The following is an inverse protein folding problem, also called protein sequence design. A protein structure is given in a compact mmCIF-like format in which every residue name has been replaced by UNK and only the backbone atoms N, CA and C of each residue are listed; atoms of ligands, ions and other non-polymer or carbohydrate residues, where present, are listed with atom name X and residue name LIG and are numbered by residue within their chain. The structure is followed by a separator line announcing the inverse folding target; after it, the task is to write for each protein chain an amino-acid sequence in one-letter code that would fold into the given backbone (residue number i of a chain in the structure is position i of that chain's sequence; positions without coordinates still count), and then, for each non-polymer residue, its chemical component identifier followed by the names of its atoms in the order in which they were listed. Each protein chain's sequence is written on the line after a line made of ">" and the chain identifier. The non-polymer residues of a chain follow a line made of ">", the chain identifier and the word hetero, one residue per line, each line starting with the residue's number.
data_IF_890995829403
#
_entry.id   IF_890995829403
#
_cell.length_a   1.000
_cell.length_b   1.000
_cell.length_c   1.000
_cell.angle_alpha   90.00
_cell.angle_beta   90.00
_cell.angle_gamma   90.00
#
_symmetry.space_group_name_H-M   'P 1'
#
loop_
_entity.id
_entity.type
_entity.pdbx_description
1 polymer ?
#
# COMPACT_ATOMS: atom_id res chain seq x y z
N UNK A 1 -9.54 16.03 1.19
CA UNK A 1 -9.68 15.39 0.14
C UNK A 1 -8.62 15.13 -0.28
N UNK A 2 -7.77 15.91 -0.98
CA UNK A 2 -6.25 15.93 -1.20
C UNK A 2 -5.14 15.47 -0.36
N UNK A 3 -5.03 15.87 0.13
CA UNK A 3 -4.44 14.87 1.74
C UNK A 3 -4.06 13.25 1.45
N UNK A 4 -5.50 13.12 1.78
CA UNK A 4 -5.96 11.85 1.76
C UNK A 4 -5.44 10.85 0.52
N UNK A 5 -5.49 11.80 -0.76
CA UNK A 5 -5.01 11.11 -2.02
C UNK A 5 -3.61 11.34 -1.67
N UNK A 6 -2.91 12.38 -1.67
CA UNK A 6 -1.46 12.39 -1.09
C UNK A 6 -1.04 11.09 -0.34
N UNK A 7 -1.58 11.01 0.46
CA UNK A 7 -1.12 9.78 1.41
C UNK A 7 -1.50 8.61 1.10
N UNK A 8 -2.48 8.13 0.47
CA UNK A 8 -2.74 6.87 -0.89
C UNK A 8 -1.42 7.05 -1.71
N UNK A 9 -1.41 7.73 -2.54
CA UNK A 9 -0.26 7.45 -3.66
C UNK A 9 0.77 7.43 -3.09
N UNK A 10 1.24 8.14 -1.81
CA UNK A 10 2.63 7.97 -1.37
C UNK A 10 2.65 6.31 -0.85
N UNK A 11 2.15 6.00 0.08
CA UNK A 11 2.02 4.45 0.42
C UNK A 11 2.13 3.48 -1.01
N UNK A 12 0.91 3.59 -1.70
CA UNK A 12 1.32 3.05 -2.98
C UNK A 12 2.39 2.86 -3.91
N UNK A 13 3.04 4.24 -3.63
CA UNK A 13 4.28 4.19 -4.55
C UNK A 13 5.54 3.82 -3.74
N UNK A 14 5.43 3.76 -2.28
CA UNK A 14 6.82 3.48 -1.90
C UNK A 14 6.69 1.55 -1.66
N UNK A 15 5.23 0.76 -1.64
CA UNK A 15 5.28 -0.50 -1.84
C UNK A 15 5.70 -0.93 -3.33
N UNK A 16 4.93 -0.02 -4.52
CA UNK A 16 4.94 -0.88 -5.61
C UNK A 16 6.68 -0.70 -6.01
N UNK A 17 7.52 0.75 -5.58
CA UNK A 17 9.04 0.48 -5.60
C UNK A 17 9.64 -0.64 -4.78
N UNK A 18 9.30 -1.42 -3.98
CA UNK A 18 9.72 -2.44 -3.29
C UNK A 18 9.34 -3.36 -3.88
N UNK A 19 8.33 -3.77 -4.29
CA UNK A 19 7.96 -5.00 -5.18
C UNK A 19 8.42 -5.18 -6.55
N UNK A 20 8.57 -4.19 -7.26
CA UNK A 20 8.97 -4.04 -8.75
C UNK A 20 10.58 -4.58 -8.34
N UNK A 21 11.04 -4.28 -7.46
CA UNK A 21 12.79 -4.55 -7.26
C UNK A 21 13.30 -6.26 -7.03
N UNK A 22 12.03 -6.59 -5.89
CA UNK A 22 11.69 -7.84 -4.99
C UNK A 22 11.05 -8.91 -6.20
N UNK A 23 10.10 -8.88 -6.97
CA UNK A 23 9.81 -9.57 -7.60
C UNK A 23 9.53 -9.56 -8.95
N UNK A 24 9.61 -10.74 -9.68
CA UNK A 24 9.22 -10.85 -11.61
C UNK A 24 7.69 -11.19 -11.19
N UNK A 25 6.70 -10.66 -11.28
CA UNK A 25 5.39 -10.44 -11.15
C UNK A 25 4.64 -9.80 -10.19
N UNK A 26 3.02 -10.29 -9.71
CA UNK A 26 2.25 -10.37 -8.93
C UNK A 26 2.54 -10.60 -7.79
N UNK A 27 2.60 -9.71 -6.34
CA UNK A 27 2.61 -10.17 -5.16
C UNK A 27 1.42 -10.87 -5.16
N UNK A 28 1.87 -12.34 -4.25
CA UNK A 28 0.52 -12.61 -3.27
C UNK A 28 1.12 -12.52 -2.14
N UNK A 29 0.55 -11.84 -0.95
CA UNK A 29 0.64 -11.83 0.28
C UNK A 29 0.86 -12.88 1.06
N UNK A 30 0.28 -14.07 0.95
CA UNK A 30 0.55 -15.16 1.72
C UNK A 30 1.66 -15.93 1.04
N UNK A 31 2.15 -15.91 0.05
CA UNK A 31 3.66 -16.79 -0.50
C UNK A 31 4.39 -15.70 -0.08
N UNK A 32 4.66 -13.99 0.07
CA UNK A 32 5.50 -12.97 0.31
C UNK A 32 6.49 -13.73 1.28
N UNK A 33 7.53 -13.79 1.23
CA UNK A 33 8.96 -14.30 2.17
C UNK A 33 8.98 -13.51 3.59
N UNK A 34 9.51 -13.73 4.84
CA UNK A 34 9.56 -12.81 5.74
C UNK A 34 10.26 -11.92 4.97
N UNK A 35 11.19 -11.95 4.30
CA UNK A 35 12.20 -11.03 3.93
C UNK A 35 11.52 -9.87 3.29
N UNK A 36 10.77 -9.73 2.53
CA UNK A 36 9.87 -9.27 1.34
C UNK A 36 8.98 -9.05 2.11
N UNK A 37 7.83 -9.43 3.37
CA UNK A 37 7.01 -8.90 4.43
C UNK A 37 8.14 -7.51 5.19
N UNK A 38 9.16 -7.56 5.57
CA UNK A 38 10.32 -6.40 6.28
C UNK A 38 10.62 -5.39 5.63
N UNK A 39 10.98 -5.63 4.63
CA UNK A 39 11.02 -4.67 3.47
C UNK A 39 10.19 -3.65 3.23
N UNK A 40 8.64 -4.18 2.94
CA UNK A 40 7.33 -3.61 2.97
C UNK A 40 7.19 -3.03 4.44
N UNK A 41 7.32 -3.09 5.37
CA UNK A 41 6.77 -2.90 6.66
C UNK A 41 7.51 -1.46 6.69
N UNK A 42 8.95 -2.04 6.44
CA UNK A 42 10.09 -1.10 6.42
C UNK A 42 9.56 0.50 5.62
N UNK A 43 9.44 0.32 4.41
CA UNK A 43 8.87 1.27 3.48
C UNK A 43 7.34 2.09 3.73
N UNK A 44 6.44 1.46 4.17
CA UNK A 44 5.04 1.57 4.57
C UNK A 44 5.50 2.73 6.08
N UNK A 45 6.53 2.39 6.94
CA UNK A 45 6.87 3.03 7.76
C UNK A 45 6.01 2.59 8.94
N UNK A 46 5.87 1.36 9.47
CA UNK A 46 4.81 0.58 10.72
C UNK A 46 5.01 -0.97 10.91
N UNK A 47 4.36 -0.63 12.04
CA UNK A 47 4.82 -1.87 13.08
C UNK A 47 4.92 -3.42 12.73
N UNK A 48 4.22 -3.71 11.60
CA UNK A 48 3.76 -5.13 11.14
C UNK A 48 3.09 -4.88 9.81
N UNK A 49 2.70 -6.00 8.91
CA UNK A 49 2.53 -6.32 8.36
C UNK A 49 0.75 -6.18 7.98
N UNK A 50 0.20 -6.90 8.77
CA UNK A 50 -0.91 -6.74 9.17
C UNK A 50 -1.42 -5.32 9.49
N UNK A 51 -0.34 -4.56 10.01
CA UNK A 51 -0.66 -2.67 10.53
C UNK A 51 -0.67 -2.41 8.65
N UNK A 52 0.17 -2.71 7.75
CA UNK A 52 0.37 -2.33 6.87
C UNK A 52 -0.81 -2.70 5.67
N UNK A 53 -1.52 -4.07 5.91
CA UNK A 53 -2.76 -4.10 5.17
C UNK A 53 -3.37 -3.58 5.19
N UNK A 54 -4.28 -3.34 7.24
CA UNK A 54 -4.72 -2.49 7.48
C UNK A 54 -5.02 -0.99 7.10
N UNK A 55 -3.56 -0.44 6.94
CA UNK A 55 -3.33 0.96 6.57
C UNK A 55 -3.95 1.47 4.75
N UNK A 56 -3.30 0.22 3.86
CA UNK A 56 -3.64 0.27 3.07
C UNK A 56 -4.79 0.26 2.43
N UNK A 57 -5.70 -0.92 3.55
CA UNK A 57 -7.04 -0.70 2.70
C UNK A 57 -7.88 0.16 2.90
N UNK A 58 -7.46 1.39 3.96
CA UNK A 58 -8.29 2.07 4.64
C UNK A 58 -7.54 3.61 3.66
N UNK A 59 -6.52 3.26 3.45
CA UNK A 59 -6.51 4.77 2.43
C UNK A 59 -6.87 3.97 1.13
N UNK A 60 -6.93 3.17 0.73
CA UNK A 60 -7.72 2.83 -0.94
C UNK A 60 -8.95 3.10 -0.96
N UNK A 61 -9.61 2.55 -0.02
CA UNK A 61 -11.23 2.64 0.48
C UNK A 61 -11.74 4.21 0.27
N UNK A 62 -10.90 5.47 1.62
CA UNK A 62 -10.61 6.59 1.09
C UNK A 62 -10.26 7.42 -0.26
N UNK A 63 -9.73 6.38 -0.91
CA UNK A 63 -9.46 7.16 -2.15
C UNK A 63 -10.56 6.82 -3.58
N UNK A 64 -11.37 5.73 -3.35
CA UNK A 64 -12.32 5.34 -4.37
C UNK A 64 -13.32 6.09 -3.64
N UNK A 65 -13.78 6.23 -2.83
CA UNK A 65 -14.76 7.11 -1.72
C UNK A 65 -14.22 8.33 -2.69
N UNK A 66 -13.51 9.42 -2.31
CA UNK A 66 -13.23 10.58 -3.11
C UNK A 66 -13.45 10.33 -4.54
N UNK A 67 -13.23 9.63 -5.12
CA UNK A 67 -13.43 9.38 -6.60
C UNK A 67 -14.73 9.19 -7.20
N UNK A 68 -15.21 8.70 -6.58
CA UNK A 68 -16.81 8.20 -6.76
C UNK A 68 -17.41 9.73 -6.39
N UNK A 69 -17.24 10.30 -5.42
CA UNK A 69 -18.18 11.39 -5.16
C UNK A 69 -17.44 12.86 -5.99
N UNK A 70 -16.58 12.28 -6.71
CA UNK A 70 -15.98 13.64 -8.24
C UNK A 70 -16.62 13.28 -9.40
N UNK A 71 -17.01 12.29 -9.61
CA UNK A 71 -17.39 11.54 -10.83
C UNK A 71 -18.95 11.62 -10.74
N UNK A 72 -19.51 12.12 -9.47
CA UNK A 72 -21.54 11.81 -9.58
C UNK A 72 -21.71 13.14 -9.61
#
# INVERSE_FOLDING_TARGET
>A
RAQTLINAAELEHALTQVLRIALDGTLDPRDATPGLKALLIRAANVESFDALESRLATLQTAAREILTATLA
#
